data_IF_592796226629
#
_entry.id   IF_592796226629
#
_cell.length_a   1.000
_cell.length_b   1.000
_cell.length_c   1.000
_cell.angle_alpha   90.00
_cell.angle_beta   90.00
_cell.angle_gamma   90.00
#
_symmetry.space_group_name_H-M   'P 1'
#
loop_
_entity.id
_entity.type
_entity.pdbx_description
1 polymer ?
#
# COMPACT_ATOMS: atom_id res chain seq x y z
N UNK A 1 -4.90 -8.42 -1.85
CA UNK A 1 -4.27 -7.43 -0.15
C UNK A 1 -3.11 -7.85 0.25
N UNK A 2 -3.11 -9.69 0.80
CA UNK A 2 -2.19 -10.28 1.91
C UNK A 2 -0.80 -10.01 1.39
N UNK A 3 -0.71 -10.41 -0.04
CA UNK A 3 0.79 -10.26 -0.69
C UNK A 3 0.97 -8.58 -0.29
N UNK A 4 1.00 -7.55 -0.45
CA UNK A 4 1.21 -6.42 0.21
C UNK A 4 0.96 -5.86 1.91
N UNK A 5 0.40 -6.50 1.98
CA UNK A 5 0.92 -6.24 3.53
C UNK A 5 1.92 -7.23 4.32
N UNK A 6 2.01 -8.68 4.27
CA UNK A 6 3.37 -9.75 3.94
C UNK A 6 4.45 -8.97 3.68
N UNK A 7 4.58 -8.34 2.21
CA UNK A 7 5.50 -7.56 2.13
C UNK A 7 5.50 -6.31 2.56
N UNK A 8 5.20 -6.08 3.40
CA UNK A 8 5.33 -4.49 4.13
C UNK A 8 5.15 -3.63 3.54
N UNK A 9 4.09 -3.46 2.40
CA UNK A 9 3.98 -2.17 1.55
C UNK A 9 2.40 -1.58 2.02
N UNK A 10 2.48 -2.01 3.09
CA UNK A 10 1.02 -1.10 3.46
C UNK A 10 1.25 -0.75 4.72
N UNK A 11 0.99 1.06 4.80
CA UNK A 11 1.10 1.70 5.88
C UNK A 11 -0.09 2.13 6.55
N UNK A 12 -0.12 2.38 8.02
CA UNK A 12 -1.25 2.63 8.77
C UNK A 12 -0.97 3.98 9.36
N UNK A 13 -1.30 4.90 8.93
CA UNK A 13 -0.24 6.20 9.25
C UNK A 13 1.03 6.20 9.22
N UNK A 14 2.00 6.10 9.98
CA UNK A 14 3.33 5.46 10.09
C UNK A 14 3.85 4.85 10.34
N UNK A 15 2.93 3.88 10.58
CA UNK A 15 3.31 2.55 10.80
C UNK A 15 3.28 1.36 9.52
N UNK A 16 4.06 0.64 9.81
CA UNK A 16 4.10 -0.89 8.48
C UNK A 16 3.59 -1.72 9.19
N UNK A 17 2.27 -1.95 8.30
CA UNK A 17 1.71 -3.86 8.97
C UNK A 17 1.95 -4.39 7.73
N UNK A 18 2.46 -6.07 8.57
CA UNK A 18 2.96 -6.64 7.76
C UNK A 18 2.08 -8.04 8.67
N UNK A 19 0.42 -8.54 9.18
CA UNK A 19 0.30 -9.11 9.92
C UNK A 19 -1.38 -9.26 8.68
N UNK A 20 -1.91 -9.49 8.10
CA UNK A 20 -3.16 -9.56 7.81
C UNK A 20 -4.26 -9.51 8.46
N UNK A 21 -4.26 -10.36 9.79
CA UNK A 21 -5.05 -9.95 10.18
C UNK A 21 -5.12 -9.00 11.46
N UNK A 22 -4.52 -8.23 11.44
CA UNK A 22 -4.61 -7.07 12.27
C UNK A 22 -5.41 -6.07 12.32
N UNK A 23 -6.04 -5.70 12.84
CA UNK A 23 -7.46 -4.98 13.32
C UNK A 23 -7.17 -3.30 13.18
N UNK A 24 -7.49 -2.72 11.95
CA UNK A 24 -6.96 -1.09 12.49
C UNK A 24 -8.17 -0.41 12.76
N UNK A 25 -7.98 0.70 13.77
CA UNK A 25 -9.10 1.57 14.31
C UNK A 25 -9.73 2.00 13.71
N UNK A 26 -11.20 2.63 13.87
CA UNK A 26 -11.61 2.91 13.14
C UNK A 26 -11.16 5.00 12.88
N UNK A 27 -10.47 5.41 13.71
CA UNK A 27 -9.86 6.73 13.47
C UNK A 27 -8.85 6.92 12.47
N UNK A 28 -8.20 5.49 12.06
CA UNK A 28 -6.96 5.42 11.16
C UNK A 28 -7.45 4.75 9.88
N UNK A 29 -9.04 4.41 9.80
CA UNK A 29 -8.88 3.85 8.51
C UNK A 29 -8.45 4.47 7.11
N UNK A 30 -8.71 6.10 7.26
CA UNK A 30 -7.90 6.94 6.30
C UNK A 30 -7.13 7.26 6.04
N UNK A 31 -5.50 6.82 7.17
CA UNK A 31 -4.64 6.70 6.88
C UNK A 31 -3.87 5.49 6.03
N UNK A 32 -5.10 4.79 5.59
CA UNK A 32 -3.95 3.37 5.28
C UNK A 32 -3.59 4.02 3.84
N UNK A 33 -2.21 3.80 3.64
CA UNK A 33 -1.34 3.76 2.11
C UNK A 33 -0.37 3.08 1.92
N UNK A 34 -0.29 2.82 0.50
CA UNK A 34 0.74 2.39 0.09
C UNK A 34 2.03 2.51 0.16
N UNK A 35 3.13 2.32 0.48
CA UNK A 35 4.62 2.82 0.20
C UNK A 35 5.08 3.40 -0.79
N UNK A 36 5.34 4.44 -0.55
CA UNK A 36 6.45 5.01 -2.18
C UNK A 36 7.11 4.60 -2.84
N UNK A 37 7.74 3.80 -2.34
CA UNK A 37 9.16 3.05 -2.97
C UNK A 37 8.43 1.62 -3.50
N UNK A 38 7.04 1.56 -3.58
CA UNK A 38 6.61 0.33 -4.57
C UNK A 38 6.83 0.03 -5.88
N UNK A 39 7.76 -0.70 -6.39
CA UNK A 39 8.13 -0.64 -7.45
C UNK A 39 7.20 -1.81 -8.50
N UNK A 40 6.41 -1.31 -9.06
CA UNK A 40 5.10 -1.99 -9.61
C UNK A 40 5.51 -2.45 -11.04
N UNK A 41 5.98 -3.72 -11.75
CA UNK A 41 6.66 -4.16 -12.91
C UNK A 41 5.52 -3.60 -13.62
N UNK A 42 5.04 -3.56 -14.69
CA UNK A 42 4.15 -3.14 -15.63
C UNK A 42 3.97 -4.68 -16.41
N UNK A 43 3.36 -5.70 -16.08
CA UNK A 43 3.17 -6.65 -17.15
C UNK A 43 2.20 -5.90 -18.04
N UNK A 44 3.01 -6.22 -19.53
CA UNK A 44 1.47 -6.16 -20.72
C UNK A 44 0.55 -6.80 -20.43
N UNK A 45 -0.35 -6.93 -19.50
CA UNK A 45 -1.70 -7.44 -19.82
C UNK A 45 -2.41 -6.08 -19.65
N UNK A 46 -3.90 -5.88 -20.87
CA UNK A 46 -4.18 -4.85 -21.06
C UNK A 46 -4.65 -4.23 -19.76
N UNK A 47 -4.76 -2.76 -19.44
CA UNK A 47 -5.68 -1.75 -18.87
C UNK A 47 -5.44 -1.82 -16.99
N UNK A 48 -5.05 -1.05 -16.86
CA UNK A 48 -5.02 -0.48 -14.76
C UNK A 48 -3.96 0.80 -14.61
N UNK A 49 -4.37 1.80 -14.85
CA UNK A 49 -3.82 3.02 -14.06
C UNK A 49 -3.40 2.61 -12.81
N UNK A 50 -2.31 3.00 -12.12
CA UNK A 50 -2.35 4.95 -11.73
C UNK A 50 -0.52 4.89 -11.27
N UNK A 51 -0.21 6.16 -12.08
CA UNK A 51 1.28 6.81 -12.08
C UNK A 51 0.26 7.78 -10.69
N UNK A 52 1.73 7.90 -9.67
CA UNK A 52 1.25 9.40 -8.67
C UNK A 52 2.88 9.03 -7.74
N UNK A 53 3.83 9.60 -8.69
CA UNK A 53 5.23 10.34 -7.86
C UNK A 53 5.25 11.78 -7.94
N UNK A 54 4.63 12.03 -6.56
CA UNK A 54 4.93 13.99 -6.51
C UNK A 54 6.23 14.41 -5.47
N UNK A 55 7.49 14.59 -5.72
CA UNK A 55 8.23 14.77 -5.00
C UNK A 55 8.46 16.81 -5.28
N UNK A 56 8.13 17.48 -4.35
CA UNK A 56 8.34 18.87 -4.79
C UNK A 56 8.32 19.24 -3.01
#
# INVERSE_FOLDING_TARGET
ARQFVLHRHVLVGDRIVDVPSYIVEKSMEDSVKLKKDLVVLKHSSSKGSTKEKENG
#
